data_IF_118210033857
#
_entry.id   IF_118210033857
#
_cell.length_a   1.000
_cell.length_b   1.000
_cell.length_c   1.000
_cell.angle_alpha   90.00
_cell.angle_beta   90.00
_cell.angle_gamma   90.00
#
_symmetry.space_group_name_H-M   'P 1'
#
loop_
_entity.id
_entity.type
_entity.pdbx_description
1 polymer ?
#
# COMPACT_ATOMS: atom_id res chain seq x y z
N UNK A 1 -11.17 19.19 6.75
CA UNK A 1 -10.89 17.57 6.80
C UNK A 1 -9.40 17.82 6.56
N UNK A 2 -8.68 17.41 7.79
CA UNK A 2 -7.13 17.34 7.55
C UNK A 2 -6.71 16.13 6.82
N UNK A 3 -6.21 16.27 5.94
CA UNK A 3 -5.41 14.58 5.16
C UNK A 3 -3.92 15.01 5.87
N UNK A 4 -4.35 14.31 6.84
CA UNK A 4 -2.78 13.79 8.09
C UNK A 4 -2.53 12.73 6.51
N UNK A 5 -1.36 13.04 5.80
CA UNK A 5 -0.42 12.19 4.75
C UNK A 5 0.13 11.01 5.82
N UNK A 6 -0.75 10.33 5.94
CA UNK A 6 -0.35 9.04 6.51
C UNK A 6 0.91 8.11 5.69
N UNK A 7 1.92 8.82 5.85
CA UNK A 7 3.20 7.84 5.26
C UNK A 7 3.71 6.66 6.36
N UNK A 8 3.49 5.59 5.74
CA UNK A 8 3.72 4.33 6.38
C UNK A 8 5.03 3.56 6.03
N UNK A 9 5.78 3.41 6.44
CA UNK A 9 6.70 2.40 6.72
C UNK A 9 7.28 0.91 5.73
N UNK A 10 7.87 0.36 5.02
CA UNK A 10 7.63 -1.05 4.55
C UNK A 10 7.11 -2.38 5.58
N UNK A 11 7.30 -2.20 6.33
CA UNK A 11 6.99 -3.00 7.81
C UNK A 11 5.42 -2.38 8.11
N UNK A 12 4.67 -1.70 8.51
CA UNK A 12 4.02 -1.01 8.71
C UNK A 12 2.90 -1.82 7.55
N UNK A 13 3.28 -1.08 6.54
CA UNK A 13 2.52 -1.48 5.08
C UNK A 13 2.26 -2.85 5.03
N UNK A 14 3.26 -4.07 5.33
CA UNK A 14 3.40 -5.33 4.98
C UNK A 14 2.23 -5.61 6.18
N UNK A 15 2.20 -4.83 7.72
CA UNK A 15 1.51 -5.20 8.74
C UNK A 15 -0.11 -5.26 8.18
N UNK A 16 0.20 -3.67 7.88
CA UNK A 16 -1.39 -3.27 7.46
C UNK A 16 -2.59 -3.74 6.60
N UNK A 17 -1.34 -4.47 5.31
CA UNK A 17 -2.21 -5.64 4.45
C UNK A 17 -2.22 -7.05 4.76
N UNK A 18 -1.50 -7.40 5.53
CA UNK A 18 -1.19 -8.76 6.28
C UNK A 18 -0.37 -9.07 5.49
N UNK A 19 0.42 -8.74 4.99
CA UNK A 19 1.43 -9.79 3.73
C UNK A 19 2.68 -9.68 4.38
N UNK A 20 3.28 -10.53 3.77
CA UNK A 20 4.98 -10.62 3.45
C UNK A 20 5.75 -9.19 3.14
N UNK A 21 6.69 -8.78 3.32
CA UNK A 21 7.84 -7.71 3.40
C UNK A 21 7.74 -8.15 1.76
N UNK A 22 8.30 -9.74 1.48
CA UNK A 22 9.04 -9.85 -0.08
C UNK A 22 7.24 -9.70 -1.17
N UNK A 23 6.35 -10.03 -0.52
CA UNK A 23 5.19 -10.09 -1.51
C UNK A 23 4.54 -8.53 -1.62
N UNK A 24 4.94 -7.35 -0.90
CA UNK A 24 5.07 -6.32 -0.70
C UNK A 24 5.81 -5.45 -1.90
N UNK A 25 6.92 -6.20 -1.52
CA UNK A 25 8.63 -5.85 -3.47
C UNK A 25 7.37 -5.59 -4.04
N UNK A 26 7.01 -7.07 -4.77
CA UNK A 26 5.87 -7.26 -5.80
C UNK A 26 4.97 -6.59 -6.16
N UNK A 27 4.01 -5.88 -5.46
CA UNK A 27 3.10 -4.96 -5.73
C UNK A 27 3.24 -4.02 -6.55
N UNK A 28 2.15 -3.56 -7.16
CA UNK A 28 2.33 -2.50 -7.63
C UNK A 28 1.63 -1.49 -7.57
N UNK A 29 2.12 -0.85 -5.83
CA UNK A 29 1.71 0.13 -5.37
C UNK A 29 2.91 0.86 -5.55
N UNK A 30 2.05 2.68 -5.18
CA UNK A 30 3.45 3.56 -5.68
C UNK A 30 4.16 3.60 -4.27
N UNK A 31 5.56 3.88 -4.70
CA UNK A 31 6.66 3.52 -3.68
C UNK A 31 7.26 5.21 -3.32
N UNK A 32 6.83 5.86 -2.42
CA UNK A 32 8.10 6.99 -2.20
C UNK A 32 9.31 6.60 -1.38
N UNK A 33 10.13 6.88 -2.38
CA UNK A 33 11.78 6.95 -1.83
C UNK A 33 12.41 8.09 -1.23
N UNK A 34 12.35 8.13 0.32
CA UNK A 34 13.27 9.26 0.85
C UNK A 34 15.02 9.00 1.74
N UNK A 35 15.47 9.32 0.75
CA UNK A 35 17.03 8.60 0.91
C UNK A 35 16.84 7.29 0.68
N UNK A 36 17.37 6.63 1.62
CA UNK A 36 17.12 5.29 1.48
C UNK A 36 16.06 4.44 1.99
N UNK A 37 15.17 5.09 2.15
CA UNK A 37 13.88 4.49 2.78
C UNK A 37 12.78 4.14 2.14
N UNK A 38 12.09 3.36 2.08
CA UNK A 38 10.78 3.06 1.05
C UNK A 38 9.61 3.35 2.02
N UNK A 39 8.80 4.23 1.63
CA UNK A 39 7.57 4.85 2.67
C UNK A 39 6.58 4.64 1.29
N UNK A 40 5.57 4.40 2.00
CA UNK A 40 3.91 4.19 1.34
C UNK A 40 2.70 5.23 1.87
N UNK A 41 2.49 5.68 0.53
CA UNK A 41 1.09 6.50 1.14
C UNK A 41 0.12 5.05 1.13
N UNK A 42 -1.03 5.66 2.78
CA UNK A 42 -1.61 4.95 3.20
C UNK A 42 -2.98 5.13 2.18
N UNK A 43 -2.90 6.15 1.49
CA UNK A 43 -3.85 7.05 0.53
C UNK A 43 -3.56 5.77 -0.97
N UNK A 44 -2.34 5.98 -1.02
CA UNK A 44 -2.12 4.83 -2.61
C UNK A 44 -2.37 3.23 -1.92
N UNK A 45 -2.43 2.97 -1.01
CA UNK A 45 -2.25 1.75 -0.37
C UNK A 45 -4.30 1.41 -0.72
N UNK A 46 -5.01 2.10 0.08
CA UNK A 46 -6.24 2.09 -0.07
C UNK A 46 -6.52 2.15 -1.91
N UNK A 47 -6.25 3.26 -2.22
CA UNK A 47 -6.81 3.18 -3.86
C UNK A 47 -6.51 1.61 -5.07
N UNK A 48 -5.20 1.20 -3.99
CA UNK A 48 -5.28 -0.07 -4.66
C UNK A 48 -5.61 -1.36 -4.38
N UNK A 49 -6.17 -1.50 -3.41
CA UNK A 49 -7.02 -2.30 -2.27
C UNK A 49 -8.05 -2.19 -3.32
N UNK A 50 -8.97 -0.96 -3.32
CA UNK A 50 -10.34 -0.39 -3.85
C UNK A 50 -10.69 -0.98 -5.39
N UNK A 51 -9.10 -0.67 -6.08
CA UNK A 51 -9.02 -1.05 -7.41
C UNK A 51 -9.32 -2.66 -7.25
N UNK A 52 -8.24 -3.52 -6.46
CA UNK A 52 -8.30 -5.02 -6.26
C UNK A 52 -9.24 -5.53 -6.03
N UNK A 53 -10.08 -4.78 -4.84
CA UNK A 53 -11.45 -5.42 -4.32
C UNK A 53 -12.36 -5.17 -5.79
N UNK A 54 -12.05 -4.44 -6.75
CA UNK A 54 -13.13 -4.10 -7.96
C UNK A 54 -12.81 -5.48 -9.32
N UNK A 55 -11.26 -6.11 -8.91
CA UNK A 55 -11.07 -6.71 -10.04
C UNK A 55 -11.55 -8.21 -9.32
N UNK A 56 -11.57 -8.30 -8.14
CA UNK A 56 -11.74 -9.59 -7.55
C UNK A 56 -13.29 -9.69 -7.38
N UNK A 57 -13.74 -8.90 -7.43
CA UNK A 57 -15.53 -9.04 -7.17
C UNK A 57 -15.95 -8.61 -8.60
N UNK A 58 -15.52 -9.37 -9.80
CA UNK A 58 -15.95 -9.74 -11.10
C UNK A 58 -15.95 -11.24 -11.29
N UNK A 59 -15.18 -11.77 -10.25
CA UNK A 59 -15.25 -13.32 -9.85
C UNK A 59 -15.99 -14.10 -8.91
N UNK A 60 -18.05 -14.04 -9.14
CA UNK A 60 -18.61 -14.39 -9.14
C UNK A 60 -19.68 -14.80 -9.61
#
# INVERSE_FOLDING_TARGET
METVKEVMSRKETAGYLGICLNTLAYLPIPQIRIGRSVKYRKLDINTWLEARAKEGAAQC
#
